data_IF_544484110128
#
_entry.id   IF_544484110128
#
_cell.length_a   1.000
_cell.length_b   1.000
_cell.length_c   1.000
_cell.angle_alpha   90.00
_cell.angle_beta   90.00
_cell.angle_gamma   90.00
#
_symmetry.space_group_name_H-M   'P 1'
#
loop_
_entity.id
_entity.type
_entity.pdbx_description
1 polymer ?
#
# COMPACT_ATOMS: atom_id res chain seq x y z
N UNK A 1 -30.67 4.98 -14.79
CA UNK A 1 -29.48 4.93 -13.59
C UNK A 1 -30.06 3.93 -13.28
N UNK A 2 -29.21 2.91 -12.30
CA UNK A 2 -30.08 2.04 -11.42
C UNK A 2 -29.76 0.41 -11.68
N UNK A 3 -28.87 0.20 -13.31
CA UNK A 3 -28.67 -1.68 -13.16
C UNK A 3 -27.65 -1.19 -13.23
N UNK A 4 -27.23 -2.79 -12.20
CA UNK A 4 -25.82 -3.20 -11.38
C UNK A 4 -25.19 -3.29 -12.09
N UNK A 5 -24.51 -3.65 -13.31
CA UNK A 5 -23.84 -3.91 -14.43
C UNK A 5 -23.39 -2.70 -14.76
N UNK A 6 -24.21 -1.29 -15.13
CA UNK A 6 -24.10 -0.16 -16.06
C UNK A 6 -22.33 0.15 -14.92
N UNK A 7 -21.63 0.51 -14.29
CA UNK A 7 -20.60 1.24 -13.56
C UNK A 7 -19.66 0.22 -14.23
N UNK A 8 -19.87 -1.05 -14.37
CA UNK A 8 -18.93 -2.09 -14.58
C UNK A 8 -18.59 -1.64 -16.42
N UNK A 9 -19.77 -2.09 -17.11
CA UNK A 9 -19.66 -1.84 -18.42
C UNK A 9 -19.10 -0.35 -18.57
N UNK A 10 -19.54 0.63 -18.06
CA UNK A 10 -19.02 1.93 -18.26
C UNK A 10 -17.13 2.63 -18.02
N UNK A 11 -16.75 1.20 -17.19
CA UNK A 11 -15.32 1.52 -17.04
C UNK A 11 -15.05 0.84 -18.20
N UNK A 12 -15.24 -0.63 -18.38
CA UNK A 12 -15.03 -0.99 -19.74
C UNK A 12 -14.46 -0.46 -21.39
N UNK A 13 -15.70 0.36 -21.40
CA UNK A 13 -16.14 1.13 -22.39
C UNK A 13 -14.69 2.30 -22.46
N UNK A 14 -14.72 3.04 -21.00
CA UNK A 14 -13.90 3.87 -21.31
C UNK A 14 -11.92 3.39 -21.21
N UNK A 15 -12.19 2.03 -20.63
CA UNK A 15 -10.85 1.56 -20.79
C UNK A 15 -10.73 1.79 -22.41
N UNK A 16 -11.60 1.19 -22.81
CA UNK A 16 -11.33 0.87 -25.11
C UNK A 16 -11.06 2.11 -25.34
N UNK A 17 -11.84 3.17 -24.81
CA UNK A 17 -11.95 4.87 -25.29
C UNK A 17 -10.36 4.88 -25.61
N UNK A 18 -9.75 5.13 -24.55
CA UNK A 18 -8.44 4.92 -24.24
C UNK A 18 -7.56 4.44 -24.92
N UNK A 19 -7.36 2.79 -24.84
CA UNK A 19 -6.55 1.54 -25.49
C UNK A 19 -6.80 1.85 -27.05
N UNK A 20 -8.16 2.65 -27.96
CA UNK A 20 -8.27 2.57 -29.00
C UNK A 20 -7.43 3.89 -29.56
N UNK A 21 -7.49 5.02 -28.67
CA UNK A 21 -6.55 5.98 -29.11
C UNK A 21 -5.63 5.87 -28.92
N UNK A 22 -4.22 5.21 -28.36
CA UNK A 22 -3.62 5.07 -28.24
C UNK A 22 -3.23 4.01 -29.21
N UNK A 23 -3.71 3.48 -29.71
CA UNK A 23 -3.47 1.88 -31.33
C UNK A 23 -3.72 2.97 -32.31
N UNK A 24 -4.67 3.99 -32.36
CA UNK A 24 -4.59 5.15 -33.42
C UNK A 24 -3.87 5.94 -33.60
N UNK A 25 -3.15 6.53 -32.67
CA UNK A 25 -2.29 7.37 -32.43
C UNK A 25 -1.07 7.04 -32.36
N UNK A 26 -0.98 5.43 -32.66
CA UNK A 26 0.35 4.83 -32.41
C UNK A 26 1.08 5.41 -31.56
N UNK A 27 1.00 5.79 -30.15
CA UNK A 27 1.76 5.99 -28.99
C UNK A 27 1.97 4.60 -28.47
N UNK A 28 3.56 5.14 -28.00
CA UNK A 28 4.57 3.71 -27.50
C UNK A 28 3.99 3.21 -26.53
N UNK A 29 3.64 3.93 -25.36
CA UNK A 29 3.03 3.93 -24.18
C UNK A 29 1.42 3.79 -23.75
N UNK A 30 0.61 3.45 -23.07
CA UNK A 30 -0.40 3.14 -22.68
C UNK A 30 -0.43 4.79 -22.03
N UNK A 31 -1.69 5.27 -22.04
CA UNK A 31 -2.17 7.01 -21.48
C UNK A 31 -2.92 6.31 -20.56
N UNK A 32 -3.12 5.71 -19.79
CA UNK A 32 -3.87 4.85 -18.96
C UNK A 32 -2.69 4.62 -17.59
N UNK A 33 -3.29 4.95 -16.57
CA UNK A 33 -1.75 4.42 -15.61
C UNK A 33 -0.30 5.45 -16.10
N UNK A 34 -0.75 6.39 -17.04
CA UNK A 34 1.07 7.18 -17.25
C UNK A 34 0.68 8.65 -17.16
N UNK A 35 -0.25 8.88 -17.53
CA UNK A 35 -1.23 10.11 -17.25
C UNK A 35 -2.47 10.67 -17.22
N UNK A 36 -3.17 9.45 -17.06
CA UNK A 36 -4.76 9.17 -17.23
C UNK A 36 -4.99 8.37 -16.23
N UNK A 37 -5.77 8.39 -14.59
CA UNK A 37 -6.42 7.60 -14.38
C UNK A 37 -8.21 7.55 -14.52
N UNK A 38 -8.72 6.63 -14.97
CA UNK A 38 -10.13 6.76 -14.97
C UNK A 38 -11.07 5.33 -13.69
N UNK A 39 -12.15 6.03 -13.60
CA UNK A 39 -12.62 5.52 -12.41
C UNK A 39 -13.72 6.00 -12.41
N UNK A 40 -14.99 4.70 -13.25
CA UNK A 40 -16.24 5.18 -13.74
C UNK A 40 -16.37 6.26 -14.52
N UNK A 41 -16.81 7.08 -14.11
CA UNK A 41 -16.94 8.74 -14.89
C UNK A 41 -16.29 9.73 -14.46
N UNK A 42 -15.12 9.52 -13.69
CA UNK A 42 -14.34 10.39 -13.19
C UNK A 42 -13.29 9.95 -13.72
N UNK A 43 -12.71 10.82 -14.41
CA UNK A 43 -10.90 11.34 -14.97
C UNK A 43 -10.25 11.89 -14.72
N UNK A 44 -9.14 11.87 -14.03
CA UNK A 44 -7.83 12.29 -13.46
C UNK A 44 -6.39 12.23 -14.74
N UNK A 45 -6.36 13.84 -14.94
CA UNK A 45 -4.98 13.75 -16.15
C UNK A 45 -3.72 14.58 -14.83
N UNK A 46 -2.71 13.84 -15.35
CA UNK A 46 -1.44 14.40 -14.34
C UNK A 46 -0.37 14.43 -15.24
N UNK A 47 0.66 15.31 -14.93
CA UNK A 47 2.08 15.35 -15.35
C UNK A 47 2.72 15.89 -14.72
N UNK A 48 4.30 16.20 -15.19
CA UNK A 48 5.13 16.72 -14.58
C UNK A 48 5.43 17.95 -14.77
N UNK A 49 5.04 18.48 -16.06
CA UNK A 49 5.52 19.61 -16.56
C UNK A 49 3.97 20.20 -17.55
N UNK A 50 3.90 21.44 -17.14
CA UNK A 50 2.83 22.35 -17.52
C UNK A 50 2.30 21.82 -19.72
N UNK A 51 3.92 22.15 -19.98
CA UNK A 51 3.87 21.46 -21.66
C UNK A 51 3.09 20.00 -21.75
N UNK A 52 3.50 19.60 -21.15
CA UNK A 52 2.68 17.98 -21.00
C UNK A 52 1.47 17.73 -20.17
N UNK A 53 1.28 18.37 -19.49
CA UNK A 53 -0.01 18.84 -19.10
C UNK A 53 -0.99 19.63 -20.22
N UNK A 54 -0.77 20.19 -21.30
CA UNK A 54 -1.57 20.24 -22.01
C UNK A 54 -2.04 19.62 -23.13
N UNK A 55 -0.58 18.69 -23.29
CA UNK A 55 -0.86 17.78 -24.01
C UNK A 55 -1.58 16.49 -23.70
N UNK A 56 -1.15 16.24 -22.36
CA UNK A 56 -2.10 15.03 -22.18
C UNK A 56 -3.80 15.06 -21.92
N UNK A 57 -4.02 16.92 -21.92
CA UNK A 57 -5.42 17.42 -21.74
C UNK A 57 -5.90 16.86 -23.08
N UNK A 58 -5.14 17.20 -23.86
CA UNK A 58 -5.38 17.26 -25.07
C UNK A 58 -5.65 15.87 -25.95
N UNK A 59 -4.86 14.87 -25.63
CA UNK A 59 -5.07 13.59 -25.62
C UNK A 59 -5.87 12.98 -24.96
N UNK A 60 -6.64 12.92 -23.62
CA UNK A 60 -7.60 12.65 -23.27
C UNK A 60 -8.95 13.04 -23.73
N UNK A 61 -9.01 14.44 -24.02
CA UNK A 61 -10.10 15.02 -24.96
C UNK A 61 -10.47 14.74 -25.93
N UNK A 62 -9.13 14.30 -26.25
CA UNK A 62 -9.46 13.81 -27.94
C UNK A 62 -9.96 12.47 -28.54
N UNK A 63 -9.83 11.43 -27.14
CA UNK A 63 -9.76 10.03 -26.80
C UNK A 63 -11.56 10.36 -26.51
N UNK A 64 -11.78 10.79 -25.56
CA UNK A 64 -13.57 11.01 -25.56
C UNK A 64 -14.32 11.42 -26.58
N UNK A 65 -13.77 12.17 -27.21
CA UNK A 65 -14.43 13.27 -28.64
C UNK A 65 -14.56 12.14 -29.85
N UNK A 66 -13.24 11.36 -29.88
CA UNK A 66 -13.01 10.61 -31.10
C UNK A 66 -14.34 8.73 -30.95
N UNK A 67 -14.82 9.07 -29.22
CA UNK A 67 -15.54 8.24 -29.40
C UNK A 67 -16.86 8.56 -28.64
N UNK A 68 -17.07 9.62 -29.29
CA UNK A 68 -18.67 10.58 -28.77
C UNK A 68 -19.04 10.69 -27.37
N UNK A 69 -17.93 10.76 -26.24
CA UNK A 69 -18.48 11.25 -25.19
C UNK A 69 -18.73 12.40 -25.22
N UNK A 70 -19.34 12.80 -24.10
CA UNK A 70 -19.50 14.35 -24.04
C UNK A 70 -19.27 14.46 -22.23
N UNK A 71 -18.56 16.13 -22.45
CA UNK A 71 -17.95 15.98 -20.30
C UNK A 71 -18.41 17.14 -20.41
N UNK A 72 -18.86 17.63 -19.00
CA UNK A 72 -19.81 18.63 -18.92
C UNK A 72 -18.73 19.51 -18.74
N UNK A 73 -18.78 20.50 -18.87
CA UNK A 73 -17.58 21.97 -18.76
C UNK A 73 -17.32 22.70 -17.43
N UNK A 74 -18.90 22.61 -16.79
CA UNK A 74 -19.15 22.99 -15.54
C UNK A 74 -18.57 22.32 -14.18
N UNK A 75 -18.22 21.22 -14.61
CA UNK A 75 -17.45 20.22 -13.12
C UNK A 75 -16.46 20.14 -13.67
N UNK A 76 -15.07 20.60 -14.63
CA UNK A 76 -14.04 20.37 -14.60
C UNK A 76 -13.32 21.63 -14.00
N UNK A 77 -12.37 20.80 -13.26
CA UNK A 77 -11.37 21.73 -12.74
C UNK A 77 -10.07 21.21 -13.93
N UNK A 78 -9.25 22.29 -14.38
CA UNK A 78 -7.78 22.14 -14.82
C UNK A 78 -6.84 23.08 -14.47
N UNK A 79 -5.59 22.50 -14.37
CA UNK A 79 -4.38 23.13 -14.23
C UNK A 79 -4.27 23.58 -12.18
N UNK A 80 -4.50 22.61 -11.41
CA UNK A 80 -4.99 22.17 -10.26
C UNK A 80 -3.45 21.75 -9.54
N UNK A 81 -2.96 22.43 -8.65
CA UNK A 81 -1.80 21.49 -7.94
C UNK A 81 -2.17 20.42 -6.83
N UNK A 82 -3.77 20.89 -6.88
CA UNK A 82 -4.35 20.36 -5.79
C UNK A 82 -5.47 19.87 -6.11
N UNK A 83 -6.40 18.74 -5.83
CA UNK A 83 -7.54 18.11 -6.48
C UNK A 83 -8.21 16.61 -5.45
N UNK A 84 -9.34 17.60 -5.46
CA UNK A 84 -10.10 16.62 -4.81
C UNK A 84 -10.63 15.17 -6.16
N UNK A 85 -10.45 13.83 -5.53
CA UNK A 85 -10.86 12.59 -6.35
C UNK A 85 -10.73 11.42 -5.99
N UNK A 86 -12.08 10.89 -6.02
CA UNK A 86 -12.23 9.66 -5.39
C UNK A 86 -12.37 9.47 -3.92
N UNK A 87 -12.66 10.66 -3.13
CA UNK A 87 -12.56 10.92 -1.26
C UNK A 87 -11.19 11.11 -1.06
N UNK A 88 -10.43 11.20 -2.05
CA UNK A 88 -8.68 11.51 -1.46
C UNK A 88 -8.72 13.56 -1.96
N UNK A 89 -7.68 13.93 -1.30
CA UNK A 89 -7.13 15.00 -1.66
C UNK A 89 -5.70 14.47 -2.56
N UNK A 90 -5.17 14.58 -3.56
CA UNK A 90 -4.41 14.44 -4.31
C UNK A 90 -3.49 16.22 -4.81
N UNK A 91 -2.04 15.82 -3.83
CA UNK A 91 -1.26 17.06 -4.20
C UNK A 91 0.08 16.82 -4.45
N UNK A 92 0.87 17.74 -4.74
CA UNK A 92 2.49 16.92 -5.30
C UNK A 92 3.17 16.51 -4.18
N UNK A 93 2.80 16.67 -3.34
CA UNK A 93 3.45 16.07 -1.51
C UNK A 93 2.74 14.75 -1.52
N UNK A 94 1.72 14.37 -1.99
CA UNK A 94 1.30 13.13 -1.86
C UNK A 94 -0.49 13.16 -1.94
N UNK A 95 -1.11 11.75 -1.20
CA UNK A 95 -2.36 11.53 -0.83
C UNK A 95 -2.79 11.79 0.54
N UNK A 96 -4.37 12.83 0.75
CA UNK A 96 -4.52 12.90 1.83
C UNK A 96 -5.97 12.14 2.11
N UNK A 97 -6.38 12.56 3.07
CA UNK A 97 -7.78 12.12 3.02
C UNK A 97 -8.89 13.48 2.86
N UNK A 98 -10.38 13.31 2.13
CA UNK A 98 -10.68 14.56 2.25
C UNK A 98 -11.73 15.12 3.42
N UNK A 99 -11.14 16.31 3.54
CA UNK A 99 -11.54 17.77 4.62
C UNK A 99 -13.15 17.59 4.83
N UNK A 100 -14.05 17.20 4.11
CA UNK A 100 -15.37 17.53 4.36
C UNK A 100 -15.55 15.74 4.92
N UNK A 101 -14.95 14.76 4.48
CA UNK A 101 -15.06 13.31 5.06
C UNK A 101 -14.08 12.75 6.30
N UNK A 102 -13.24 13.97 6.77
CA UNK A 102 -12.90 14.30 8.23
C UNK A 102 -13.52 14.82 8.79
N UNK A 103 -14.15 15.56 8.59
CA UNK A 103 -15.28 16.91 9.53
C UNK A 103 -16.35 15.78 10.02
N UNK A 104 -16.62 15.16 8.71
CA UNK A 104 -18.16 14.46 9.00
C UNK A 104 -17.50 12.91 10.49
N UNK A 105 -16.08 12.55 9.91
CA UNK A 105 -15.41 11.61 11.15
C UNK A 105 -15.43 12.25 12.81
N UNK A 106 -14.72 13.66 12.64
CA UNK A 106 -14.77 14.37 13.65
C UNK A 106 -16.24 14.85 14.32
N UNK A 107 -16.85 14.80 13.99
CA UNK A 107 -18.54 15.24 14.37
C UNK A 107 -19.53 13.80 14.49
N UNK A 108 -18.36 13.33 14.02
CA UNK A 108 -19.65 11.69 14.58
C UNK A 108 -19.70 11.29 15.89
N UNK A 109 -21.44 11.05 16.34
CA UNK A 109 -21.35 11.00 17.46
C UNK A 109 -21.10 9.82 17.81
N UNK A 110 -21.16 8.87 19.16
CA UNK A 110 -20.85 7.86 19.76
C UNK A 110 -21.89 7.11 18.99
N UNK A 111 -21.82 6.02 18.17
CA UNK A 111 -22.46 5.03 17.72
C UNK A 111 -23.54 4.30 18.47
N UNK A 112 -24.82 4.34 18.75
CA UNK A 112 -25.86 3.78 19.91
C UNK A 112 -26.66 2.07 18.82
N UNK A 113 -26.39 2.18 17.58
CA UNK A 113 -27.27 1.09 16.96
C UNK A 113 -25.79 0.43 16.25
N UNK A 114 -26.11 -0.80 15.90
CA UNK A 114 -25.32 -1.68 14.79
C UNK A 114 -25.15 -1.13 13.60
N UNK A 115 -26.29 -0.24 13.13
CA UNK A 115 -25.90 0.23 11.57
C UNK A 115 -25.15 1.14 11.38
N UNK A 116 -25.25 2.42 12.89
CA UNK A 116 -24.32 3.32 13.09
C UNK A 116 -22.65 3.14 13.22
N UNK A 117 -22.88 1.48 13.67
CA UNK A 117 -21.31 0.70 14.08
C UNK A 117 -20.61 0.58 13.07
N UNK A 118 -21.33 -0.08 11.92
CA UNK A 118 -21.55 -0.34 10.59
C UNK A 118 -20.98 0.99 9.64
N UNK A 119 -21.98 1.46 10.16
CA UNK A 119 -21.41 3.22 8.90
C UNK A 119 -20.26 3.71 9.31
N UNK A 120 -19.63 3.87 10.86
CA UNK A 120 -18.72 4.39 11.11
C UNK A 120 -17.60 3.47 10.67
N UNK A 121 -17.61 2.33 10.96
CA UNK A 121 -16.26 1.63 10.42
C UNK A 121 -16.51 0.98 9.12
N UNK A 122 -17.26 1.80 8.10
CA UNK A 122 -17.26 1.56 6.90
C UNK A 122 -16.54 2.66 6.26
N UNK A 123 -16.84 3.88 6.78
CA UNK A 123 -16.12 5.32 6.86
C UNK A 123 -14.35 5.08 7.12
N UNK A 124 -14.08 4.68 8.19
CA UNK A 124 -12.77 4.64 8.74
C UNK A 124 -12.29 3.39 7.88
N UNK A 125 -12.72 2.27 7.52
CA UNK A 125 -12.17 1.24 6.60
C UNK A 125 -11.75 1.67 5.56
N UNK A 126 -12.60 2.84 4.83
CA UNK A 126 -12.38 3.76 3.39
C UNK A 126 -10.68 4.16 3.61
N UNK A 127 -10.52 4.83 4.83
CA UNK A 127 -9.20 5.50 4.60
C UNK A 127 -8.53 4.69 5.83
N UNK A 128 -8.48 3.31 5.85
CA UNK A 128 -7.85 2.28 6.69
C UNK A 128 -5.97 2.37 6.39
N UNK A 129 -6.01 3.17 5.01
CA UNK A 129 -4.63 3.02 4.49
C UNK A 129 -3.77 4.44 4.98
N UNK A 130 -4.37 5.00 6.01
CA UNK A 130 -3.68 6.25 6.04
C UNK A 130 -3.39 6.04 8.10
N UNK A 131 -4.18 4.77 8.40
CA UNK A 131 -3.94 4.50 9.76
C UNK A 131 -3.48 3.34 9.91
N UNK A 132 -2.30 3.52 10.55
CA UNK A 132 -1.25 2.26 11.22
C UNK A 132 -2.31 1.73 12.00
N UNK A 133 -1.92 -0.05 12.06
CA UNK A 133 -2.89 -0.75 12.73
C UNK A 133 -4.54 -0.35 13.11
N UNK A 134 -4.89 -0.54 11.79
CA UNK A 134 -6.08 -0.34 11.94
C UNK A 134 -7.06 -1.53 12.50
N UNK A 135 -6.47 -2.59 12.10
CA UNK A 135 -7.46 -3.71 12.52
C UNK A 135 -6.96 -4.40 14.00
N UNK A 136 -6.30 -3.78 14.79
CA UNK A 136 -5.92 -3.72 15.86
C UNK A 136 -6.80 -2.85 16.64
N UNK A 137 -7.02 -1.41 16.24
CA UNK A 137 -7.54 -0.20 16.64
C UNK A 137 -9.31 -0.56 16.46
N UNK A 138 -9.68 -1.16 15.50
CA UNK A 138 -11.06 -1.18 15.35
C UNK A 138 -11.36 -2.49 15.67
N UNK A 139 -10.48 -3.49 16.23
CA UNK A 139 -10.68 -4.90 16.44
C UNK A 139 -11.97 -5.23 17.25
N UNK A 140 -12.56 -3.93 19.22
CA UNK A 140 -13.48 -4.00 19.99
C UNK A 140 -14.46 -3.40 19.19
N UNK A 141 -14.72 -2.57 18.19
CA UNK A 141 -15.68 -2.05 17.26
C UNK A 141 -16.38 -3.08 16.52
N UNK A 142 -15.36 -4.00 15.62
CA UNK A 142 -15.74 -5.19 15.11
C UNK A 142 -16.45 -6.12 15.63
N UNK A 143 -15.78 -6.42 17.04
CA UNK A 143 -16.48 -7.39 17.37
C UNK A 143 -17.71 -6.87 18.09
N UNK A 144 -18.67 -5.96 17.77
CA UNK A 144 -19.61 -5.39 17.95
C UNK A 144 -20.61 -6.29 16.68
N UNK A 145 -19.83 -6.59 16.25
CA UNK A 145 -20.65 -6.58 14.89
C UNK A 145 -20.99 -8.64 14.08
N UNK A 146 -20.47 -9.15 15.64
CA UNK A 146 -20.49 -10.53 15.22
C UNK A 146 -22.18 -10.87 15.57
N UNK A 147 -22.56 -11.92 14.87
CA UNK A 147 -23.88 -12.73 14.80
C UNK A 147 -24.19 -12.84 16.11
N UNK A 148 -24.94 -12.96 16.96
CA UNK A 148 -25.79 -13.02 18.65
C UNK A 148 -25.19 -12.74 19.37
N UNK A 149 -24.70 -11.43 19.26
CA UNK A 149 -23.69 -10.66 20.23
C UNK A 149 -24.83 -9.37 20.59
N UNK A 150 -25.10 -9.41 21.81
CA UNK A 150 -25.47 -8.01 21.91
C UNK A 150 -24.85 -6.93 22.22
N UNK A 151 -25.07 -6.02 22.12
CA UNK A 151 -24.41 -4.46 21.68
C UNK A 151 -24.71 -3.99 23.06
N UNK A 152 -22.93 -4.07 23.36
CA UNK A 152 -22.57 -3.61 24.79
C UNK A 152 -21.47 -2.68 24.46
N UNK A 153 -21.62 -1.99 24.74
CA UNK A 153 -20.44 -0.22 24.61
C UNK A 153 -19.65 -0.70 25.68
N UNK A 154 -18.17 -1.09 25.53
CA UNK A 154 -17.36 -1.16 26.13
C UNK A 154 -16.38 -0.06 26.50
N UNK A 155 -15.48 -0.08 27.49
CA UNK A 155 -14.34 1.14 27.33
C UNK A 155 -13.41 1.43 26.67
N UNK A 156 -12.98 -0.25 25.66
CA UNK A 156 -12.01 -0.40 24.66
C UNK A 156 -12.86 -0.17 23.53
N UNK A 157 -14.37 -0.55 23.65
CA UNK A 157 -15.13 0.26 22.45
C UNK A 157 -15.00 1.79 22.22
N UNK A 158 -15.13 2.82 23.06
CA UNK A 158 -15.05 4.21 23.54
C UNK A 158 -13.34 4.18 22.71
N UNK A 159 -12.37 4.09 23.85
CA UNK A 159 -10.97 4.39 23.56
C UNK A 159 -10.88 3.93 21.98
N UNK A 160 -11.09 2.90 21.44
CA UNK A 160 -11.32 2.07 19.64
C UNK A 160 -11.83 3.23 18.69
N UNK A 161 -13.01 4.09 19.61
CA UNK A 161 -13.51 5.08 18.55
C UNK A 161 -13.00 6.06 18.57
N UNK A 162 -12.49 6.53 19.73
CA UNK A 162 -11.77 7.82 20.04
C UNK A 162 -10.38 7.69 19.20
N UNK A 163 -9.83 6.59 19.21
CA UNK A 163 -8.45 6.37 18.52
C UNK A 163 -8.21 6.57 16.89
N UNK A 164 -9.53 5.99 16.47
CA UNK A 164 -9.92 5.87 14.79
C UNK A 164 -9.81 7.49 14.46
N UNK A 165 -10.88 7.96 15.19
CA UNK A 165 -11.51 9.56 15.00
C UNK A 165 -9.80 10.35 14.91
N UNK A 166 -9.18 10.35 16.03
CA UNK A 166 -8.03 10.68 16.42
C UNK A 166 -6.92 10.42 14.91
N UNK A 167 -6.81 9.10 14.93
CA UNK A 167 -5.77 8.66 13.51
C UNK A 167 -6.62 9.13 12.10
N UNK A 168 -7.62 9.36 11.74
CA UNK A 168 -8.07 10.52 10.41
C UNK A 168 -8.10 11.66 10.83
N UNK A 169 -7.97 12.26 12.04
CA UNK A 169 -7.96 13.80 12.12
C UNK A 169 -6.35 13.58 11.87
N UNK A 170 -5.52 13.34 12.43
CA UNK A 170 -4.01 13.54 12.39
C UNK A 170 -3.64 12.44 11.06
N UNK A 171 -4.30 12.21 10.06
CA UNK A 171 -3.68 11.11 9.39
C UNK A 171 -2.56 11.92 8.31
N UNK A 172 -1.37 11.24 8.48
CA UNK A 172 -0.52 11.66 7.52
C UNK A 172 -0.51 11.56 5.91
N UNK A 173 0.66 12.38 5.47
CA UNK A 173 0.18 12.66 3.92
C UNK A 173 1.14 11.48 3.39
N UNK A 174 0.53 10.31 2.69
CA UNK A 174 0.76 9.43 2.45
C UNK A 174 1.90 9.82 0.86
N UNK A 175 2.97 9.71 0.71
CA UNK A 175 3.90 9.76 -0.34
C UNK A 175 3.29 9.06 -1.71
N UNK A 176 2.94 9.75 -2.80
CA UNK A 176 3.20 8.77 -4.41
C UNK A 176 4.91 7.87 -4.34
N UNK A 177 3.94 6.48 -4.96
CA UNK A 177 5.02 5.74 -4.94
C UNK A 177 5.79 6.09 -5.77
N UNK A 178 7.19 6.29 -5.81
CA UNK A 178 8.04 6.12 -7.40
C UNK A 178 8.40 4.55 -7.45
N UNK A 179 8.35 4.18 -8.60
CA UNK A 179 8.70 2.92 -9.39
C UNK A 179 10.21 2.76 -9.32
N UNK A 180 10.80 3.14 -9.66
CA UNK A 180 12.76 3.19 -9.63
C UNK A 180 13.48 3.19 -8.30
N UNK A 181 12.68 3.30 -7.30
CA UNK A 181 13.53 3.17 -5.75
C UNK A 181 12.45 1.94 -5.33
N UNK A 182 13.45 1.44 -4.54
CA UNK A 182 13.17 0.01 -3.23
C UNK A 182 12.16 0.67 -2.76
N UNK A 183 11.40 -0.31 -2.19
CA UNK A 183 10.15 0.05 -1.01
C UNK A 183 11.07 -0.76 0.40
N UNK A 184 10.51 0.04 0.79
CA UNK A 184 10.59 -1.04 2.30
C UNK A 184 9.26 -1.30 3.16
N UNK A 185 9.38 -2.81 3.40
CA UNK A 185 8.30 -3.09 4.25
C UNK A 185 8.54 -3.28 5.43
N UNK A 186 7.77 -2.98 6.32
CA UNK A 186 7.95 -2.69 7.97
C UNK A 186 7.02 -3.74 8.20
N UNK A 187 7.33 -4.65 8.83
CA UNK A 187 6.24 -5.72 9.49
C UNK A 187 5.98 -6.21 10.95
N UNK A 188 5.12 -5.69 11.83
CA UNK A 188 4.34 -5.84 13.45
C UNK A 188 3.50 -7.05 13.19
N UNK A 189 4.08 -7.93 14.54
CA UNK A 189 3.30 -9.06 14.69
C UNK A 189 2.52 -8.86 16.19
N UNK A 190 1.33 -8.63 16.43
CA UNK A 190 0.72 -8.96 17.54
C UNK A 190 -0.78 -10.26 17.29
N UNK A 191 -0.85 -11.28 18.52
CA UNK A 191 -1.38 -12.24 18.41
C UNK A 191 -2.84 -12.51 18.05
N UNK A 192 -3.37 -10.90 18.00
CA UNK A 192 -4.47 -10.46 17.85
C UNK A 192 -5.03 -10.18 16.47
N UNK A 193 -3.79 -9.49 15.78
CA UNK A 193 -3.85 -8.30 14.73
C UNK A 193 -2.48 -8.16 14.07
N UNK A 194 -2.03 -8.17 12.62
CA UNK A 194 -0.68 -8.00 12.04
C UNK A 194 -0.57 -6.14 11.41
N UNK A 195 0.80 -6.38 11.27
CA UNK A 195 0.48 -4.71 10.77
C UNK A 195 1.65 -4.42 9.68
N UNK A 196 1.14 -3.98 8.76
CA UNK A 196 2.59 -3.31 7.97
C UNK A 196 2.75 -2.28 7.21
N UNK A 197 3.35 -1.90 6.98
CA UNK A 197 3.95 -0.50 6.29
C UNK A 197 4.27 -0.39 5.34
N UNK A 198 4.05 0.23 3.86
CA UNK A 198 4.89 0.44 2.81
C UNK A 198 5.35 1.62 2.39
N UNK A 199 6.54 1.54 2.80
CA UNK A 199 7.39 2.80 2.92
C UNK A 199 8.63 3.13 1.96
N UNK A 200 9.17 4.43 1.86
CA UNK A 200 10.01 4.18 0.80
C UNK A 200 11.29 5.61 0.99
N UNK A 201 12.16 5.69 0.64
CA UNK A 201 13.35 6.56 1.08
C UNK A 201 12.95 7.70 0.11
N UNK A 202 12.20 9.02 1.20
CA UNK A 202 12.24 9.76 -0.13
C UNK A 202 12.95 10.99 0.11
N UNK A 203 13.16 12.28 -0.44
CA UNK A 203 14.25 12.92 -1.40
C UNK A 203 14.88 13.68 0.04
N UNK A 204 14.31 13.75 1.08
CA UNK A 204 15.04 14.02 1.99
C UNK A 204 16.05 13.10 2.55
N UNK A 205 15.74 11.83 2.53
CA UNK A 205 16.48 10.64 2.97
C UNK A 205 16.02 9.90 4.18
N UNK A 206 15.01 9.83 4.70
CA UNK A 206 14.13 9.93 5.51
C UNK A 206 12.56 8.64 4.74
N UNK A 207 12.47 7.57 5.72
CA UNK A 207 11.49 6.72 5.38
C UNK A 207 10.23 7.27 5.41
N UNK A 208 9.78 7.62 3.94
CA UNK A 208 7.92 8.23 4.07
C UNK A 208 6.98 7.07 3.92
N UNK A 209 5.63 7.25 4.30
CA UNK A 209 4.99 6.25 4.20
C UNK A 209 4.27 5.95 3.11
N UNK A 210 3.95 4.64 2.28
CA UNK A 210 2.94 5.14 0.74
C UNK A 210 1.71 4.46 1.44
N UNK A 211 1.87 3.70 2.15
CA UNK A 211 0.03 2.74 2.57
C UNK A 211 0.55 1.80 3.88
N UNK A 212 -0.56 2.52 4.75
CA UNK A 212 -0.72 1.29 5.88
C UNK A 212 -1.84 -0.05 5.21
N UNK A 213 -1.15 -1.07 6.14
CA UNK A 213 -2.14 -2.37 5.90
C UNK A 213 -2.34 -2.58 7.49
N UNK A 214 -3.32 -3.61 7.70
CA UNK A 214 -3.12 -4.24 9.04
C UNK A 214 -4.33 -5.50 8.60
N UNK A 215 -4.44 -6.09 9.60
CA UNK A 215 -5.07 -7.46 9.20
C UNK A 215 -5.87 -8.03 10.76
N UNK A 216 -6.78 -8.71 10.90
CA UNK A 216 -7.28 -9.74 12.32
C UNK A 216 -6.51 -10.39 12.12
N UNK A 217 -5.62 -11.12 13.16
CA UNK A 217 -5.27 -13.03 13.09
C UNK A 217 -6.21 -13.53 12.91
N UNK A 218 -6.52 -15.13 12.56
CA UNK A 218 -7.44 -15.52 12.75
C UNK A 218 -6.79 -16.70 14.28
N UNK A 219 -8.29 -17.18 14.94
CA UNK A 219 -7.77 -18.10 16.02
C UNK A 219 -6.73 -19.23 16.21
N UNK A 220 -6.58 -19.79 14.59
CA UNK A 220 -5.64 -20.88 14.91
C UNK A 220 -4.33 -20.24 14.68
N UNK A 221 -4.01 -18.98 14.37
CA UNK A 221 -2.91 -18.35 14.11
C UNK A 221 -2.09 -17.25 15.57
N UNK A 222 -3.37 -17.29 16.62
CA UNK A 222 -2.54 -16.74 17.67
C UNK A 222 -2.15 -17.03 18.22
N UNK A 223 -1.63 -18.48 18.39
CA UNK A 223 -0.64 -18.87 19.43
C UNK A 223 0.30 -18.99 18.50
N UNK A 224 1.28 -18.38 17.41
CA UNK A 224 2.13 -18.24 16.82
C UNK A 224 3.08 -17.61 17.77
N UNK A 225 4.07 -18.75 17.74
CA UNK A 225 5.58 -17.54 18.91
C UNK A 225 5.52 -16.35 17.96
N UNK A 226 6.46 -15.80 18.42
CA UNK A 226 7.15 -14.27 17.85
C UNK A 226 7.78 -13.95 16.77
N UNK A 227 8.56 -15.89 16.57
CA UNK A 227 9.42 -15.84 15.12
C UNK A 227 8.41 -16.32 14.29
N UNK A 228 7.82 -17.09 14.48
CA UNK A 228 6.61 -17.34 13.55
C UNK A 228 5.49 -16.64 12.78
N UNK A 229 5.34 -15.70 14.05
CA UNK A 229 4.34 -14.33 14.51
C UNK A 229 4.72 -13.48 13.02
N UNK A 230 6.28 -13.20 13.15
CA UNK A 230 6.40 -12.19 12.15
C UNK A 230 6.46 -12.82 11.25
N UNK A 231 7.22 -13.69 10.61
CA UNK A 231 7.12 -14.57 9.25
C UNK A 231 5.99 -14.12 8.80
N UNK A 232 5.29 -14.61 9.23
CA UNK A 232 3.54 -14.39 9.36
C UNK A 232 3.08 -13.47 8.27
N UNK A 233 3.58 -12.31 9.48
CA UNK A 233 3.55 -10.64 9.03
C UNK A 233 3.62 -9.81 7.98
N UNK A 234 4.87 -10.63 7.41
CA UNK A 234 5.62 -10.55 5.86
C UNK A 234 5.42 -10.95 5.05
N UNK A 235 4.85 -12.57 5.13
CA UNK A 235 4.51 -13.14 3.82
C UNK A 235 3.40 -12.31 3.41
N UNK A 236 2.63 -11.56 4.78
CA UNK A 236 0.82 -11.74 4.38
C UNK A 236 1.31 -10.06 3.96
N UNK A 237 1.88 -9.26 4.42
CA UNK A 237 2.49 -7.78 3.73
C UNK A 237 3.01 -7.56 2.12
N UNK A 238 4.06 -8.81 1.87
CA UNK A 238 4.77 -8.83 0.77
C UNK A 238 3.38 -9.08 -0.59
N UNK A 239 2.59 -10.21 0.21
CA UNK A 239 0.76 -10.72 -0.77
C UNK A 239 0.13 -9.16 -0.71
N UNK A 240 0.25 -9.17 0.71
CA UNK A 240 -0.94 -8.13 0.13
C UNK A 240 -0.43 -6.54 -0.81
N UNK A 241 0.92 -5.70 -1.16
CA UNK A 241 1.59 -5.01 -1.66
C UNK A 241 2.30 -5.57 -2.88
N UNK A 242 2.00 -6.91 -3.16
CA UNK A 242 2.64 -7.35 -4.14
C UNK A 242 2.78 -7.04 -6.00
N UNK A 243 1.22 -6.12 -6.17
CA UNK A 243 1.16 -5.14 -6.61
C UNK A 243 2.52 -3.66 -6.72
N UNK A 244 3.23 -3.83 -6.14
CA UNK A 244 4.12 -2.63 -5.86
C UNK A 244 5.56 -3.36 -6.40
N UNK A 245 5.78 -4.53 -5.50
CA UNK A 245 7.70 -5.37 -5.10
C UNK A 245 7.03 -6.05 -6.23
N UNK A 246 6.11 -6.89 -7.06
CA UNK A 246 7.11 -7.70 -7.69
C UNK A 246 7.81 -7.41 -9.24
N UNK A 247 8.78 -8.16 -9.33
CA UNK A 247 9.85 -7.77 -10.05
C UNK A 247 10.87 -7.05 -9.72
N UNK A 248 10.65 -6.64 -8.14
CA UNK A 248 11.92 -5.74 -8.02
C UNK A 248 12.63 -5.88 -6.69
N UNK A 249 13.26 -5.31 -6.25
CA UNK A 249 14.33 -5.33 -5.04
C UNK A 249 13.78 -4.62 -4.32
N UNK A 250 13.79 -4.98 -2.96
CA UNK A 250 12.84 -4.36 -1.58
C UNK A 250 13.67 -4.77 -0.52
N UNK A 251 12.76 -4.14 0.47
CA UNK A 251 13.53 -5.08 1.95
C UNK A 251 12.79 -4.61 3.24
N UNK A 252 12.93 -5.72 3.80
CA UNK A 252 11.92 -6.40 4.83
C UNK A 252 12.69 -6.34 5.83
N UNK A 253 11.84 -5.36 7.11
CA UNK A 253 12.49 -4.71 8.52
C UNK A 253 11.49 -5.09 9.55
N UNK A 254 12.66 -5.99 9.67
CA UNK A 254 11.51 -7.26 11.13
C UNK A 254 12.45 -6.64 12.34
N UNK A 255 11.72 -6.87 13.24
CA UNK A 255 12.12 -6.57 15.19
C UNK A 255 12.96 -8.12 15.90
N UNK A 256 12.43 -8.48 15.49
CA UNK A 256 13.25 -10.68 15.75
C UNK A 256 14.27 -10.86 14.46
N UNK A 257 15.09 -11.91 14.74
CA UNK A 257 15.14 -12.31 13.85
C UNK A 257 15.15 -14.04 12.80
N UNK A 258 13.44 -13.72 12.50
CA UNK A 258 13.62 -15.40 12.29
C UNK A 258 13.32 -15.61 10.74
N UNK A 259 13.66 -14.69 10.29
CA UNK A 259 13.18 -14.91 8.60
C UNK A 259 14.93 -15.96 8.07
N UNK A 260 16.09 -15.56 9.06
CA UNK A 260 17.23 -15.77 8.98
C UNK A 260 17.29 -17.58 9.82
N UNK A 261 16.35 -17.73 10.48
CA UNK A 261 16.44 -19.00 11.08
C UNK A 261 16.14 -19.82 10.19
N UNK A 262 14.75 -19.22 9.42
CA UNK A 262 14.28 -19.93 8.23
C UNK A 262 14.86 -20.66 7.07
N UNK A 263 15.80 -19.61 7.21
CA UNK A 263 16.90 -20.03 5.61
C UNK A 263 17.54 -20.73 6.24
N UNK A 264 17.86 -20.97 7.35
CA UNK A 264 18.87 -22.22 7.88
C UNK A 264 18.26 -22.80 8.07
N UNK A 265 16.99 -23.62 8.14
CA UNK A 265 15.92 -24.68 8.05
C UNK A 265 16.57 -25.52 7.29
N UNK A 266 16.96 -26.83 7.36
CA UNK A 266 16.96 -27.91 6.42
C UNK A 266 15.50 -28.54 6.01
N UNK A 267 14.89 -28.48 6.96
CA UNK A 267 13.36 -29.48 6.87
C UNK A 267 11.78 -28.19 6.25
N UNK A 268 12.03 -27.82 5.03
CA UNK A 268 11.03 -27.52 4.89
C UNK A 268 9.81 -28.42 4.33
N UNK A 269 8.30 -28.32 5.70
CA UNK A 269 8.00 -29.40 5.50
C UNK A 269 6.63 -28.54 5.74
N UNK A 270 5.48 -28.98 5.30
CA UNK A 270 4.22 -28.53 5.53
C UNK A 270 4.16 -26.73 5.57
N UNK A 271 3.95 -25.96 6.55
CA UNK A 271 3.60 -24.64 6.36
C UNK A 271 4.48 -23.87 5.83
N UNK A 272 5.90 -24.21 6.58
CA UNK A 272 7.33 -23.55 6.19
C UNK A 272 7.89 -23.89 4.83
N UNK A 273 7.78 -25.00 3.89
CA UNK A 273 7.82 -24.89 2.62
C UNK A 273 6.48 -24.25 1.72
N UNK A 274 5.57 -24.26 2.28
CA UNK A 274 5.41 -23.09 1.58
C UNK A 274 5.22 -21.52 1.50
N UNK A 275 5.94 -20.85 2.75
CA UNK A 275 6.10 -19.55 2.76
C UNK A 275 7.14 -19.66 1.79
N UNK A 276 8.30 -20.63 1.87
CA UNK A 276 9.61 -20.42 1.85
C UNK A 276 9.52 -20.26 0.06
N UNK A 277 8.41 -21.15 -1.14
CA UNK A 277 7.79 -21.02 -2.11
C UNK A 277 7.25 -19.88 -2.93
N UNK A 278 7.07 -18.68 -1.45
CA UNK A 278 5.96 -17.53 -1.87
C UNK A 278 7.48 -16.19 -2.06
N UNK A 279 8.62 -16.50 -0.52
CA UNK A 279 9.22 -15.94 -0.19
C UNK A 279 10.43 -16.14 -1.55
N UNK A 280 10.96 -17.20 -1.90
CA UNK A 280 11.60 -17.38 -3.57
C UNK A 280 11.56 -16.67 -4.24
N UNK A 281 10.02 -16.73 -4.64
CA UNK A 281 9.39 -16.12 -6.16
C UNK A 281 9.82 -14.27 -5.65
N UNK A 282 10.39 -14.06 -4.80
CA UNK A 282 10.69 -12.36 -4.64
C UNK A 282 11.79 -12.33 -4.19
N UNK A 283 12.50 -11.03 -4.65
CA UNK A 283 14.09 -10.29 -4.46
C UNK A 283 14.31 -9.18 -3.76
N UNK A 284 14.68 -9.72 -2.22
CA UNK A 284 14.34 -8.82 -0.96
C UNK A 284 15.62 -9.21 -0.01
N UNK A 285 15.98 -8.16 0.75
CA UNK A 285 16.79 -7.93 1.27
C UNK A 285 16.07 -7.86 3.36
N UNK A 286 16.81 -8.77 4.06
CA UNK A 286 16.22 -8.36 5.41
C UNK A 286 17.07 -7.51 6.04
N UNK A 287 16.43 -6.26 6.89
CA UNK A 287 17.36 -5.73 7.71
C UNK A 287 16.34 -5.71 9.12
N UNK A 288 17.72 -5.98 9.85
CA UNK A 288 17.03 -6.38 11.30
C UNK A 288 17.03 -5.02 12.21
N UNK A 289 16.01 -4.55 12.36
CA UNK A 289 15.61 -3.05 13.19
C UNK A 289 15.36 -3.54 14.84
N UNK A 290 15.98 -3.29 15.91
CA UNK A 290 15.70 -4.03 17.06
C UNK A 290 14.97 -2.78 17.87
N UNK A 291 13.65 -3.24 18.47
CA UNK A 291 13.27 -2.31 18.80
C UNK A 291 13.34 -2.58 20.60
N UNK A 292 13.79 -1.04 21.21
CA UNK A 292 13.57 -1.05 22.73
C UNK A 292 11.65 -1.22 22.53
N UNK A 293 11.74 -2.30 24.07
CA UNK A 293 10.58 -2.68 24.85
C UNK A 293 10.29 -1.85 25.77
N UNK A 294 10.17 -0.15 25.91
CA UNK A 294 10.18 0.07 26.96
C UNK A 294 8.87 0.12 27.49
N UNK A 295 8.29 -0.50 28.70
CA UNK A 295 6.37 -0.36 29.27
C UNK A 295 5.94 0.95 28.90
N UNK A 296 4.91 0.11 28.26
CA UNK A 296 3.67 1.65 28.66
C UNK A 296 3.23 2.43 26.75
N UNK A 297 4.58 2.18 26.16
CA UNK A 297 4.00 2.73 24.98
C UNK A 297 3.96 2.18 23.77
N UNK A 298 2.83 1.83 23.15
CA UNK A 298 2.30 0.73 21.87
C UNK A 298 3.25 0.89 20.94
N UNK A 299 3.85 -0.69 20.85
CA UNK A 299 4.59 -1.01 20.02
C UNK A 299 4.40 -0.12 18.65
N UNK A 300 3.29 -0.01 18.07
CA UNK A 300 2.82 0.65 17.11
C UNK A 300 3.38 2.25 17.19
N UNK A 301 3.63 2.77 17.72
CA UNK A 301 3.98 4.07 17.96
C UNK A 301 5.44 4.22 17.48
N UNK A 302 6.42 3.26 17.47
CA UNK A 302 7.79 3.71 17.69
C UNK A 302 7.86 3.45 15.77
N UNK A 303 7.35 2.51 14.69
CA UNK A 303 8.08 2.12 14.04
C UNK A 303 7.30 3.81 12.69
N UNK A 304 7.34 4.98 13.15
CA UNK A 304 6.84 5.58 12.72
C UNK A 304 7.91 6.97 12.73
N UNK A 305 8.90 6.57 13.54
CA UNK A 305 9.88 7.92 13.44
C UNK A 305 10.63 7.86 12.24
N UNK A 306 10.45 9.14 11.16
CA UNK A 306 11.54 9.31 9.70
C UNK A 306 12.89 9.43 10.55
N UNK A 307 13.30 7.99 10.35
CA UNK A 307 14.78 7.83 10.80
C UNK A 307 15.52 8.18 9.61
N UNK A 308 16.86 8.24 9.92
CA UNK A 308 17.83 8.37 8.75
C UNK A 308 18.20 7.37 8.11
N UNK A 309 17.79 6.39 7.45
CA UNK A 309 19.21 4.98 7.14
C UNK A 309 20.29 4.81 8.00
N UNK A 310 20.21 4.22 9.03
CA UNK A 310 21.09 4.36 9.90
C UNK A 310 22.57 3.40 8.74
N UNK A 311 23.61 4.19 8.78
CA UNK A 311 24.86 3.69 8.16
C UNK A 311 25.87 2.42 8.76
N UNK A 312 24.94 1.78 9.92
CA UNK A 312 25.60 0.73 10.68
C UNK A 312 25.11 -0.28 10.64
N UNK A 313 23.40 -0.40 10.35
CA UNK A 313 22.91 -1.75 10.17
C UNK A 313 23.28 -3.11 9.59
N UNK A 314 23.06 -3.94 10.07
CA UNK A 314 23.34 -5.43 8.87
C UNK A 314 22.10 -5.63 8.18
N UNK A 315 22.77 -5.39 7.05
CA UNK A 315 21.61 -5.66 5.89
C UNK A 315 21.88 -7.35 5.55
N UNK A 316 21.13 -8.28 5.42
CA UNK A 316 21.50 -9.61 5.11
C UNK A 316 20.68 -10.08 3.63
N UNK A 317 21.36 -10.17 3.01
CA UNK A 317 20.58 -10.42 1.43
C UNK A 317 19.89 -11.64 1.18
N UNK A 318 18.34 -12.16 0.80
CA UNK A 318 18.13 -12.95 1.05
C UNK A 318 18.55 -13.74 0.08
N UNK A 319 18.65 -13.53 -0.90
CA UNK A 319 19.12 -14.25 -2.05
C UNK A 319 20.88 -14.43 -2.17
N UNK A 320 21.19 -15.48 -2.41
CA UNK A 320 22.53 -15.60 -2.49
C UNK A 320 23.25 -14.65 -3.65
N UNK A 321 24.38 -13.68 -3.83
CA UNK A 321 24.58 -13.20 -4.90
C UNK A 321 25.22 -14.20 -6.12
N UNK A 322 24.72 -14.16 -7.08
CA UNK A 322 25.17 -14.85 -7.89
C UNK A 322 26.25 -15.25 -8.35
N UNK A 323 26.88 -15.87 -8.24
CA UNK A 323 28.82 -16.51 -8.33
C UNK A 323 28.24 -15.76 -10.12
N UNK A 324 29.16 -14.66 -10.86
CA UNK A 324 29.83 -14.92 -12.43
C UNK A 324 30.21 -15.87 -12.35
N UNK A 325 29.81 -17.30 -11.94
CA UNK A 325 30.61 -18.52 -12.95
C UNK A 325 29.77 -18.33 -14.38
N UNK A 326 29.62 -17.07 -15.29
CA UNK A 326 30.02 -17.43 -16.74
C UNK A 326 31.23 -18.12 -17.03
N UNK A 327 31.06 -18.65 -18.36
CA UNK A 327 32.29 -19.41 -19.08
C UNK A 327 32.75 -17.90 -19.75
N UNK A 328 34.18 -17.60 -19.16
CA UNK A 328 34.83 -16.24 -19.77
C UNK A 328 35.41 -17.33 -21.17
N UNK A 329 34.19 -16.88 -22.39
CA UNK A 329 34.60 -16.70 -23.72
C UNK A 329 35.20 -15.63 -24.15
N UNK A 330 36.65 -15.53 -23.99
CA UNK A 330 37.45 -14.50 -24.57
C UNK A 330 38.54 -14.03 -24.46
N UNK A 331 39.81 -15.41 -24.53
CA UNK A 331 40.48 -14.98 -24.69
C UNK A 331 41.30 -15.95 -25.57
N UNK A 332 41.49 -15.40 -26.76
CA UNK A 332 41.86 -15.56 -28.04
C UNK A 332 43.22 -15.76 -27.70
N UNK A 333 44.38 -16.71 -27.48
CA UNK A 333 46.01 -16.00 -27.55
C UNK A 333 45.75 -16.44 -29.27
N UNK A 334 46.52 -15.26 -29.60
CA UNK A 334 46.93 -14.87 -31.15
C UNK A 334 48.55 -15.18 -30.68
N UNK A 335 48.75 -16.35 -31.02
CA UNK A 335 50.00 -17.17 -31.35
C UNK A 335 51.03 -16.39 -32.59
N UNK A 336 52.18 -15.18 -31.86
CA UNK A 336 52.67 -14.93 -33.18
C UNK A 336 53.39 -16.08 -34.06
N UNK A 337 53.70 -16.24 -35.21
CA UNK A 337 54.25 -16.31 -36.24
C UNK A 337 55.64 -16.40 -35.99
N UNK A 338 56.54 -17.54 -35.62
CA UNK A 338 57.91 -17.51 -35.96
C UNK A 338 58.17 -17.60 -37.65
#
# INVERSE_FOLDING_TARGET
MGICNAPATFQRAMNMVFLNFVRKTRLAQSIINYCVIVYMNDILVYSSSYEGHVQHIEWALHALRDAGFKVALEKRLFFLTTISFLGHVVTNQGLRPEPQKVAAVREAPVPTTITQVRAFLGVASYYRRFIKGFATIAGPLTNLLRKDQPLIWTPECDQAFSTLKAALISAPVLIRPDPEKPFVLITDWQPEAISVILAQVGPSGLECVVEYASKSVPACKRNYVAPTGECYAALWGISHFRAYMYGRKFTVVIDHEPLLAQKKSKDYSGMIGRWATVLQSMDFDIRHRKHERNGNADGLTRLHRPEKVPKNEEVIPWNEPKKENGPRYGQVEILSKE
#
